data_IF_203474405447
#
_entry.id   IF_203474405447
#
_cell.length_a   1.000
_cell.length_b   1.000
_cell.length_c   1.000
_cell.angle_alpha   90.00
_cell.angle_beta   90.00
_cell.angle_gamma   90.00
#
_symmetry.space_group_name_H-M   'P 1'
#
loop_
_entity.id
_entity.type
_entity.pdbx_description
1 polymer ?
#
# COMPACT_ATOMS: atom_id res chain seq x y z
N UNK A 1 20.23 -7.58 -18.02
CA UNK A 1 18.63 -6.78 -18.37
C UNK A 1 18.32 -7.51 -19.71
N UNK A 2 16.77 -7.92 -19.77
CA UNK A 2 16.29 -8.56 -20.76
C UNK A 2 15.65 -7.59 -21.47
N UNK A 3 15.82 -7.08 -22.55
CA UNK A 3 14.78 -6.54 -23.69
C UNK A 3 13.40 -6.89 -23.95
N UNK A 4 12.59 -5.78 -23.84
CA UNK A 4 10.88 -6.21 -24.16
C UNK A 4 10.58 -5.39 -25.07
N UNK A 5 10.37 -5.37 -26.39
CA UNK A 5 9.50 -4.51 -27.59
C UNK A 5 7.99 -3.99 -26.82
N UNK A 6 7.87 -3.07 -27.18
CA UNK A 6 6.54 -2.58 -26.44
C UNK A 6 5.78 -1.68 -27.58
N UNK A 7 4.71 -1.28 -27.79
CA UNK A 7 4.23 -0.67 -28.43
C UNK A 7 3.34 0.39 -27.57
N UNK A 8 3.72 1.62 -27.62
CA UNK A 8 2.84 2.96 -26.79
C UNK A 8 1.89 3.28 -27.72
N UNK A 9 0.72 4.18 -27.06
CA UNK A 9 -0.31 4.37 -27.94
C UNK A 9 0.28 5.75 -27.89
N UNK A 10 -0.43 6.73 -28.82
CA UNK A 10 0.28 8.18 -29.38
C UNK A 10 0.43 8.75 -27.74
N UNK A 11 -0.30 8.94 -27.02
CA UNK A 11 -0.22 9.95 -25.29
C UNK A 11 0.39 9.22 -24.47
N UNK A 12 1.30 7.97 -24.26
CA UNK A 12 2.21 7.37 -23.62
C UNK A 12 3.48 7.32 -24.34
N UNK A 13 3.88 7.72 -25.50
CA UNK A 13 4.77 8.28 -26.42
C UNK A 13 4.87 9.79 -25.82
N UNK A 14 4.39 10.33 -25.91
CA UNK A 14 4.42 12.04 -25.69
C UNK A 14 4.82 12.03 -24.47
N UNK A 15 3.90 11.18 -23.37
CA UNK A 15 4.58 11.86 -22.05
C UNK A 15 5.46 11.56 -21.76
N UNK A 16 6.27 10.07 -22.42
CA UNK A 16 7.86 9.88 -22.41
C UNK A 16 8.90 10.37 -22.50
N UNK A 17 8.33 10.81 -23.90
CA UNK A 17 9.26 11.77 -24.40
C UNK A 17 9.01 13.58 -23.30
N UNK A 18 7.83 13.79 -23.18
CA UNK A 18 7.73 14.52 -22.10
C UNK A 18 8.71 14.66 -20.99
N UNK A 19 8.52 13.79 -20.40
CA UNK A 19 9.36 13.13 -19.20
C UNK A 19 10.80 13.34 -19.15
N UNK A 20 11.41 12.65 -20.68
CA UNK A 20 12.94 12.73 -21.06
C UNK A 20 13.40 13.66 -21.37
N UNK A 21 12.61 15.01 -22.49
CA UNK A 21 12.86 16.06 -21.96
C UNK A 21 12.93 17.25 -21.27
N UNK A 22 12.35 16.91 -19.97
CA UNK A 22 12.27 17.62 -18.92
C UNK A 22 13.78 17.81 -17.99
N UNK A 23 14.34 16.56 -18.51
CA UNK A 23 15.65 15.57 -17.54
C UNK A 23 15.40 14.70 -16.70
N UNK A 24 14.08 14.60 -16.12
CA UNK A 24 13.67 13.92 -15.23
C UNK A 24 14.23 12.66 -15.68
N UNK A 25 14.12 11.93 -16.61
CA UNK A 25 14.43 10.61 -17.22
C UNK A 25 15.62 10.74 -17.85
N UNK A 26 16.46 9.79 -18.29
CA UNK A 26 17.52 9.42 -19.56
C UNK A 26 17.12 9.00 -20.50
N UNK A 27 16.73 8.21 -20.33
CA UNK A 27 15.90 7.29 -21.66
C UNK A 27 14.61 6.57 -21.11
N UNK A 28 13.72 6.17 -22.38
CA UNK A 28 12.52 5.72 -22.08
C UNK A 28 12.05 4.38 -21.15
N UNK A 29 13.36 3.32 -21.13
CA UNK A 29 13.42 2.37 -20.28
C UNK A 29 13.54 2.88 -18.90
N UNK A 30 14.09 3.99 -18.82
CA UNK A 30 13.87 3.98 -17.04
C UNK A 30 12.91 4.62 -16.55
N UNK A 31 12.65 5.54 -17.81
CA UNK A 31 10.84 6.23 -17.31
C UNK A 31 10.15 5.25 -17.03
N UNK A 32 9.79 4.14 -18.30
CA UNK A 32 8.93 3.01 -18.01
C UNK A 32 9.56 1.94 -16.63
N UNK A 33 10.40 1.82 -16.32
CA UNK A 33 10.85 1.06 -14.89
C UNK A 33 9.82 1.82 -13.83
N UNK A 34 10.89 2.75 -14.07
CA UNK A 34 9.68 4.04 -12.81
C UNK A 34 8.23 3.52 -12.65
N UNK A 35 7.73 3.82 -13.82
CA UNK A 35 5.64 3.36 -13.93
C UNK A 35 5.59 2.35 -13.66
N UNK A 36 6.80 1.31 -13.76
CA UNK A 36 6.31 -0.29 -13.46
C UNK A 36 6.63 -0.62 -11.67
N UNK A 37 7.33 0.27 -11.52
CA UNK A 37 7.67 0.55 -9.58
C UNK A 37 6.45 0.81 -9.31
N UNK A 38 6.18 2.28 -9.81
CA UNK A 38 5.04 2.70 -8.74
C UNK A 38 3.31 1.28 -9.56
N UNK A 39 3.46 0.53 -10.28
CA UNK A 39 2.14 -0.29 -10.85
C UNK A 39 2.26 -1.60 -9.42
N UNK A 40 3.63 -1.63 -9.68
CA UNK A 40 3.93 -2.89 -8.71
C UNK A 40 3.73 -2.42 -6.79
N UNK A 41 4.08 -1.35 -6.43
CA UNK A 41 3.65 -0.75 -5.23
C UNK A 41 1.86 -0.89 -5.07
N UNK A 42 1.20 -0.56 -6.05
CA UNK A 42 -0.39 -0.29 -6.07
C UNK A 42 -0.69 -2.05 -5.71
N UNK A 43 -0.71 -2.63 -6.41
CA UNK A 43 -0.88 -3.78 -6.88
C UNK A 43 -0.17 -4.77 -5.07
N UNK A 44 0.75 -4.12 -4.88
CA UNK A 44 1.40 -4.53 -3.41
C UNK A 44 0.14 -4.35 -2.51
N UNK A 45 -0.28 -3.03 -1.94
CA UNK A 45 -0.77 -2.08 -1.19
C UNK A 45 -2.28 -2.78 -1.46
N UNK A 46 -2.92 -2.96 -2.95
CA UNK A 46 -4.46 -3.25 -2.99
C UNK A 46 -4.06 -5.26 -2.78
N UNK A 47 -3.36 -5.81 -2.85
CA UNK A 47 -3.34 -7.33 -2.46
C UNK A 47 -3.41 -7.14 -0.57
N UNK A 48 -2.68 -6.41 0.19
CA UNK A 48 -2.50 -6.57 1.11
C UNK A 48 -3.92 -5.94 1.92
N UNK A 49 -4.39 -5.16 1.37
CA UNK A 49 -5.82 -4.79 1.42
C UNK A 49 -6.46 -5.89 1.42
N UNK A 50 -6.88 -6.56 0.50
CA UNK A 50 -7.63 -7.65 -0.15
C UNK A 50 -7.49 -8.54 1.37
N UNK A 51 -6.16 -9.01 1.58
CA UNK A 51 -5.72 -9.81 2.11
C UNK A 51 -6.14 -9.80 3.84
N UNK A 52 -6.32 -8.70 4.38
CA UNK A 52 -6.73 -8.05 5.49
C UNK A 52 -8.31 -8.45 5.76
N UNK A 53 -8.78 -8.09 4.59
CA UNK A 53 -10.32 -8.03 4.49
C UNK A 53 -10.87 -9.72 4.38
N UNK A 54 -10.11 -10.35 3.77
CA UNK A 54 -10.44 -11.90 4.01
C UNK A 54 -10.20 -12.74 4.94
N UNK A 55 -9.20 -11.82 5.65
CA UNK A 55 -9.05 -12.42 7.18
C UNK A 55 -10.27 -11.92 8.13
N UNK A 56 -10.19 -10.82 8.31
CA UNK A 56 -11.28 -10.15 9.13
C UNK A 56 -12.47 -10.81 9.06
N UNK A 57 -13.06 -11.36 7.19
CA UNK A 57 -14.11 -11.85 6.80
C UNK A 57 -14.21 -13.23 7.71
N UNK A 58 -12.64 -13.81 7.86
CA UNK A 58 -13.01 -15.73 8.29
C UNK A 58 -13.06 -15.46 9.39
N UNK A 59 -12.57 -14.70 10.41
CA UNK A 59 -12.70 -14.20 11.74
C UNK A 59 -14.16 -13.77 12.09
N UNK A 60 -14.76 -13.31 11.48
CA UNK A 60 -16.32 -12.73 11.54
C UNK A 60 -17.49 -13.76 11.54
N UNK A 61 -16.68 -14.92 10.11
CA UNK A 61 -17.88 -15.93 9.76
C UNK A 61 -17.57 -17.47 11.05
N UNK A 62 -16.03 -17.14 11.21
CA UNK A 62 -16.09 -18.51 12.83
C UNK A 62 -16.43 -17.90 13.79
N UNK A 63 -17.41 -16.63 14.04
CA UNK A 63 -17.61 -16.60 15.25
C UNK A 63 -16.77 -15.69 16.17
N UNK A 64 -15.06 -15.46 15.78
CA UNK A 64 -14.10 -14.80 16.49
C UNK A 64 -13.97 -13.22 16.51
N UNK A 65 -15.52 -12.66 17.36
CA UNK A 65 -15.39 -11.24 17.18
C UNK A 65 -15.04 -11.10 18.28
N UNK A 66 -14.87 -9.65 18.51
CA UNK A 66 -14.55 -8.85 19.53
C UNK A 66 -15.94 -8.79 21.20
N UNK A 67 -15.77 -9.75 22.02
CA UNK A 67 -16.78 -9.47 23.08
C UNK A 67 -17.15 -7.69 23.37
N UNK A 68 -18.32 -7.57 23.41
CA UNK A 68 -19.17 -6.36 23.90
C UNK A 68 -19.86 -5.71 22.51
N UNK A 69 -20.01 -4.61 22.51
CA UNK A 69 -20.31 -3.43 21.36
C UNK A 69 -19.23 -3.04 21.05
N UNK A 70 -19.34 -2.42 19.56
CA UNK A 70 -18.71 -1.97 19.25
C UNK A 70 -17.19 -0.49 19.96
N UNK A 71 -18.28 0.22 20.63
CA UNK A 71 -18.03 1.57 21.34
C UNK A 71 -17.33 0.67 22.51
N UNK A 72 -17.82 -0.30 23.28
CA UNK A 72 -17.15 -0.99 24.54
C UNK A 72 -15.27 -1.22 24.43
N UNK A 73 -15.52 -1.93 22.46
CA UNK A 73 -13.93 -2.61 21.98
C UNK A 73 -13.61 -1.36 21.88
N UNK A 74 -14.25 -0.56 21.66
CA UNK A 74 -13.43 0.70 21.06
C UNK A 74 -12.26 1.25 22.33
N UNK A 75 -13.22 1.67 22.95
CA UNK A 75 -13.19 2.20 24.22
C UNK A 75 -11.99 1.59 25.49
N UNK A 76 -11.62 0.05 24.98
CA UNK A 76 -10.98 -1.12 25.66
C UNK A 76 -9.60 -1.33 24.91
N UNK A 77 -9.69 -0.98 23.61
CA UNK A 77 -8.74 -0.71 22.62
C UNK A 77 -7.44 0.80 22.79
N UNK A 78 -8.66 1.61 22.80
CA UNK A 78 -7.86 2.99 23.47
C UNK A 78 -6.96 3.07 24.65
N UNK A 79 -7.81 2.31 25.46
CA UNK A 79 -7.29 2.29 26.89
C UNK A 79 -6.19 1.66 27.20
N UNK A 80 -6.09 0.36 26.83
CA UNK A 80 -4.94 -0.36 26.18
C UNK A 80 -3.80 0.09 25.45
N UNK A 81 -3.89 1.00 24.78
CA UNK A 81 -3.07 1.62 23.55
C UNK A 81 -1.87 2.65 24.79
N UNK A 82 -3.03 3.66 25.25
CA UNK A 82 -2.64 4.94 26.20
C UNK A 82 -1.36 4.35 27.00
N UNK A 83 -1.97 3.29 27.61
CA UNK A 83 -1.32 2.45 28.87
C UNK A 83 -0.06 2.38 28.33
N UNK A 84 0.31 1.41 27.06
CA UNK A 84 1.04 1.25 26.32
C UNK A 84 2.15 2.16 26.31
N UNK A 85 1.84 3.58 25.90
CA UNK A 85 2.20 4.77 25.43
C UNK A 85 2.72 5.22 26.53
N UNK A 86 2.21 5.29 28.09
CA UNK A 86 2.64 5.73 28.98
C UNK A 86 3.63 5.14 29.74
N UNK A 87 3.69 3.57 29.92
CA UNK A 87 4.28 2.83 30.58
C UNK A 87 5.58 2.99 29.65
N UNK A 88 5.85 3.13 28.63
CA UNK A 88 7.35 3.64 27.82
C UNK A 88 7.90 4.70 28.34
N UNK A 89 7.39 5.91 28.95
CA UNK A 89 8.07 7.12 29.48
C UNK A 89 8.62 6.95 30.44
N UNK A 90 8.31 5.86 31.46
CA UNK A 90 8.81 5.61 32.81
C UNK A 90 10.27 4.62 32.76
N UNK A 91 10.61 4.11 31.58
CA UNK A 91 11.84 3.53 31.30
C UNK A 91 12.95 3.42 30.81
N UNK A 92 12.98 5.09 30.15
CA UNK A 92 13.83 6.06 30.01
C UNK A 92 14.51 6.82 30.71
#
# INVERSE_FOLDING_TARGET
MTTRNVVLTDHQDKLVNDLIASGRYQNASEALRAGLRLLEQEEAELDALRARLEEGLKEAHSGQRAEGTAEEVMRRAFARAKERFEGKQQVG
#
